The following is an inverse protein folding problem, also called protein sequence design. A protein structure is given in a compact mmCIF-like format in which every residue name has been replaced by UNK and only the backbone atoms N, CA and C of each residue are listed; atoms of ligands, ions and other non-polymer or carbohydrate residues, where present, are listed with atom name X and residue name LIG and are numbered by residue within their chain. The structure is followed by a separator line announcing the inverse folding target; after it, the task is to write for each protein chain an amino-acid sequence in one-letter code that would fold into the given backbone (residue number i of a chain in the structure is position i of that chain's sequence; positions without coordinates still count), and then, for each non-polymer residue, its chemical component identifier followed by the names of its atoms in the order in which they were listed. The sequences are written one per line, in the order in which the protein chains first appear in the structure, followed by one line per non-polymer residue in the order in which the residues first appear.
data_IF_586953810659
#
_entry.id   IF_586953810659
#
_cell.length_a   1.000
_cell.length_b   1.000
_cell.length_c   1.000
_cell.angle_alpha   90.00
_cell.angle_beta   90.00
_cell.angle_gamma   90.00
#
_symmetry.space_group_name_H-M   'P 1'
#
loop_
_entity.id
_entity.type
_entity.pdbx_description
1 polymer ?
#
# COMPACT_ATOMS: atom_id res chain seq x y z
N UNK A 1 -33.69 2.20 1.85
CA UNK A 1 -32.30 2.25 1.03
C UNK A 1 -31.57 1.60 1.71
N UNK A 2 -30.91 1.59 2.86
CA UNK A 2 -30.17 0.93 3.50
C UNK A 2 -29.98 -0.86 3.66
N UNK A 3 -31.13 -1.30 3.26
CA UNK A 3 -31.16 -2.97 3.49
C UNK A 3 -30.46 -3.65 2.56
N UNK A 4 -31.00 -2.87 1.29
CA UNK A 4 -29.34 -3.36 -0.07
C UNK A 4 -28.29 -3.09 -0.20
N UNK A 5 -28.04 -1.67 0.71
CA UNK A 5 -26.95 -1.20 0.72
C UNK A 5 -25.77 -2.02 1.46
N UNK A 6 -26.24 -2.79 2.95
CA UNK A 6 -25.21 -3.66 3.71
C UNK A 6 -25.72 -4.77 2.92
N UNK A 7 -26.75 -5.49 1.96
CA UNK A 7 -26.43 -6.60 1.13
C UNK A 7 -25.42 -6.56 0.32
N UNK A 8 -25.59 -5.46 -0.79
CA UNK A 8 -24.46 -5.45 -1.35
C UNK A 8 -23.24 -5.38 -0.35
N UNK A 9 -22.90 -4.46 0.46
CA UNK A 9 -21.50 -4.04 1.19
C UNK A 9 -21.30 -5.85 1.75
N UNK A 10 -22.38 -6.70 2.69
CA UNK A 10 -21.79 -7.97 2.87
C UNK A 10 -21.43 -9.05 1.62
N UNK A 11 -22.08 -8.79 0.09
CA UNK A 11 -21.94 -9.27 -0.99
C UNK A 11 -20.60 -9.04 -1.22
N UNK A 12 -19.81 -7.49 -1.06
CA UNK A 12 -18.26 -7.06 -1.39
C UNK A 12 -17.37 -7.57 -0.51
N UNK A 13 -17.62 -8.34 0.81
CA UNK A 13 -16.84 -8.25 2.13
C UNK A 13 -16.38 -10.11 1.78
N UNK A 14 -17.25 -10.73 1.29
CA UNK A 14 -17.48 -11.68 1.51
C UNK A 14 -16.60 -12.51 0.51
N UNK A 15 -16.32 -12.00 -0.92
CA UNK A 15 -15.39 -12.53 -1.74
C UNK A 15 -13.85 -11.80 -1.47
N UNK A 16 -14.07 -10.91 -0.90
CA UNK A 16 -12.38 -10.42 -0.84
C UNK A 16 -11.44 -11.35 0.58
N UNK A 17 -12.67 -11.72 1.30
CA UNK A 17 -12.23 -12.44 2.16
C UNK A 17 -11.73 -13.84 2.04
N UNK A 18 -12.17 -13.98 0.68
CA UNK A 18 -12.26 -15.90 0.39
C UNK A 18 -10.92 -15.38 -0.63
N UNK A 19 -10.31 -14.45 -0.97
CA UNK A 19 -9.57 -14.08 -1.78
C UNK A 19 -8.21 -14.74 -1.31
N UNK A 20 -7.73 -16.46 -2.09
CA UNK A 20 -7.43 -17.48 -1.83
C UNK A 20 -5.50 -17.19 -2.17
N UNK A 21 -5.02 -15.98 -3.03
CA UNK A 21 -4.13 -15.90 -3.70
C UNK A 21 -3.41 -15.67 -2.79
N UNK A 22 -4.08 -14.41 -2.23
CA UNK A 22 -2.54 -14.08 -0.71
C UNK A 22 -2.61 -14.48 0.62
N UNK A 23 -3.19 -15.60 0.46
CA UNK A 23 -3.39 -16.58 1.78
C UNK A 23 -1.32 -17.19 1.92
N UNK A 24 -0.93 -17.30 0.84
CA UNK A 24 0.62 -17.78 0.40
C UNK A 24 1.32 -17.47 -0.05
N UNK A 25 1.41 -15.95 -0.61
CA UNK A 25 2.48 -15.59 -1.52
C UNK A 25 3.10 -14.60 -0.58
N UNK A 26 4.63 -14.88 -0.76
CA UNK A 26 5.84 -14.36 -0.70
C UNK A 26 6.05 -13.07 -0.94
N UNK A 27 4.91 -12.01 -1.28
CA UNK A 27 5.82 -10.78 -1.69
C UNK A 27 4.96 -10.06 -0.56
N UNK A 28 5.98 -9.56 0.09
CA UNK A 28 6.12 -9.02 1.39
C UNK A 28 5.44 -7.76 2.01
N UNK A 29 4.91 -6.55 0.98
CA UNK A 29 4.19 -5.59 1.37
C UNK A 29 2.95 -5.91 1.28
N UNK A 30 2.49 -6.42 -0.38
CA UNK A 30 1.17 -6.54 -0.60
C UNK A 30 -0.18 -7.82 0.62
N UNK A 31 0.93 -8.98 0.86
CA UNK A 31 0.16 -9.79 1.51
C UNK A 31 0.10 -9.12 3.21
N UNK A 32 1.02 -8.21 3.64
CA UNK A 32 0.65 -7.17 4.95
C UNK A 32 -0.36 -6.70 4.81
N UNK A 33 -0.84 -6.15 3.69
CA UNK A 33 -1.57 -4.88 3.56
C UNK A 33 -2.88 -6.10 3.70
N UNK A 34 -3.02 -7.14 2.47
CA UNK A 34 -4.07 -7.90 2.73
C UNK A 34 -4.49 -8.57 4.21
N UNK A 35 -3.61 -8.92 4.52
CA UNK A 35 -4.15 -9.30 6.29
C UNK A 35 -4.78 -8.13 7.39
N UNK A 36 -3.97 -6.87 6.91
CA UNK A 36 -4.86 -6.07 7.47
C UNK A 36 -5.85 -5.95 7.23
N UNK A 37 -6.10 -5.78 6.07
CA UNK A 37 -7.59 -5.12 5.12
C UNK A 37 -8.14 -6.47 6.02
N UNK A 38 -8.14 -8.01 6.01
CA UNK A 38 -8.99 -9.05 6.08
C UNK A 38 -9.23 -8.71 7.64
N UNK A 39 -8.34 -8.83 8.57
CA UNK A 39 -8.81 -8.08 10.13
C UNK A 39 -9.64 -7.37 10.13
N UNK A 40 -9.64 -6.21 9.58
CA UNK A 40 -10.90 -5.33 9.82
C UNK A 40 -12.27 -5.64 9.27
N UNK A 41 -12.07 -5.82 8.14
CA UNK A 41 -13.75 -6.49 7.66
C UNK A 41 -13.45 -7.94 7.99
N UNK A 42 -12.90 -8.67 8.55
CA UNK A 42 -13.27 -9.74 9.86
C UNK A 42 -14.19 -9.48 10.96
N UNK A 43 -13.97 -8.18 11.74
CA UNK A 43 -14.31 -7.40 12.86
C UNK A 43 -15.57 -6.61 11.97
N UNK A 44 -15.49 -6.48 10.83
CA UNK A 44 -16.79 -5.66 10.52
C UNK A 44 -17.96 -6.41 9.90
N UNK A 45 -17.61 -7.45 10.02
CA UNK A 45 -18.61 -8.27 9.10
C UNK A 45 -19.68 -9.05 9.88
N UNK A 46 -19.25 -9.30 11.11
CA UNK A 46 -20.66 -9.80 11.93
C UNK A 46 -21.66 -8.46 12.77
N UNK A 47 -20.78 -7.74 12.39
CA UNK A 47 -21.56 -5.93 12.59
C UNK A 47 -22.93 -5.84 11.73
N UNK A 48 -22.50 -5.87 10.26
CA UNK A 48 -22.88 -5.35 9.04
C UNK A 48 -24.31 -6.97 9.31
N UNK A 49 -23.87 -7.76 9.90
CA UNK A 49 -25.45 -9.05 9.76
C UNK A 49 -25.79 -8.92 10.47
N UNK A 50 -25.16 -8.19 12.18
CA UNK A 50 -26.36 -7.94 13.00
C UNK A 50 -27.27 -7.17 12.23
N UNK A 51 -26.74 -5.44 12.05
CA UNK A 51 -27.53 -4.29 11.41
C UNK A 51 -28.90 -4.92 10.27
N UNK A 52 -28.21 -6.16 9.26
CA UNK A 52 -29.28 -6.17 8.75
C UNK A 52 -30.58 -7.17 9.47
N UNK A 53 -30.14 -7.45 10.22
CA UNK A 53 -31.50 -8.40 10.95
C UNK A 53 -32.54 -7.60 11.76
N UNK A 54 -31.85 -6.74 11.97
CA UNK A 54 -32.22 -5.40 13.00
C UNK A 54 -32.91 -4.44 12.17
N UNK A 55 -33.78 -5.04 10.92
CA UNK A 55 -34.27 -3.54 10.15
C UNK A 55 -35.15 -2.32 10.53
N UNK A 56 -35.02 -2.08 11.94
CA UNK A 56 -35.80 -1.20 12.52
C UNK A 56 -34.42 0.09 12.63
N UNK A 57 -33.10 -0.18 12.85
CA UNK A 57 -32.20 0.23 12.74
C UNK A 57 -31.81 1.60 12.12
N UNK A 58 -32.64 1.26 10.51
CA UNK A 58 -32.10 1.84 9.80
C UNK A 58 -33.26 2.83 8.97
N UNK A 59 -33.12 4.25 10.04
CA UNK A 59 -33.94 5.24 8.89
C UNK A 59 -32.94 6.59 9.74
N UNK A 60 -31.51 6.21 9.17
CA UNK A 60 -30.56 7.43 9.76
C UNK A 60 -29.69 7.88 8.52
N UNK A 61 -29.86 9.06 7.87
CA UNK A 61 -29.59 9.64 6.60
C UNK A 61 -27.94 9.21 6.78
N UNK A 62 -27.37 9.81 7.55
CA UNK A 62 -26.34 9.92 8.28
C UNK A 62 -25.82 8.56 8.03
N UNK A 63 -25.99 7.32 8.50
CA UNK A 63 -25.81 6.17 8.88
C UNK A 63 -25.84 5.22 7.66
N UNK A 64 -26.98 5.88 6.61
CA UNK A 64 -27.13 5.11 5.28
C UNK A 64 -25.67 5.73 4.37
N UNK A 65 -25.72 7.07 4.73
CA UNK A 65 -24.33 7.48 4.04
C UNK A 65 -23.10 6.30 4.49
N UNK A 66 -23.09 6.87 5.68
CA UNK A 66 -21.16 5.91 6.18
C UNK A 66 -21.29 4.24 5.43
N UNK A 67 -22.30 3.55 5.59
CA UNK A 67 -22.39 2.29 4.60
C UNK A 67 -22.07 2.56 3.47
N UNK A 68 -22.52 3.32 2.82
CA UNK A 68 -21.86 3.28 1.07
C UNK A 68 -20.68 3.85 1.44
N UNK A 69 -20.21 4.44 1.79
CA UNK A 69 -18.64 5.51 1.70
C UNK A 69 -17.91 3.59 1.82
N UNK A 70 -18.01 2.98 3.02
CA UNK A 70 -17.95 2.02 3.24
C UNK A 70 -17.76 0.67 2.58
N UNK A 71 -18.78 0.74 1.78
CA UNK A 71 -19.31 0.00 0.45
C UNK A 71 -18.14 -0.10 -0.75
N UNK A 72 -18.00 1.39 -1.24
CA UNK A 72 -17.59 2.24 -1.92
C UNK A 72 -15.84 1.40 -2.05
N UNK A 73 -15.31 2.13 -0.57
CA UNK A 73 -13.87 1.64 -0.23
C UNK A 73 -13.53 0.50 -0.04
N UNK A 74 -14.44 -0.36 0.41
CA UNK A 74 -14.16 -1.89 0.08
C UNK A 74 -14.20 -2.56 -1.25
N UNK A 75 -14.96 -1.89 -2.23
CA UNK A 75 -14.99 -2.70 -3.36
C UNK A 75 -13.79 -2.16 -4.09
N UNK A 76 -13.64 -0.46 -4.09
CA UNK A 76 -12.33 -0.11 -4.37
C UNK A 76 -10.91 -1.13 -4.05
N UNK A 77 -11.22 -1.46 -2.82
CA UNK A 77 -10.21 -2.05 -1.92
C UNK A 77 -9.77 -3.44 -2.46
N UNK A 78 -10.80 -4.38 -2.72
CA UNK A 78 -10.88 -5.51 -3.45
C UNK A 78 -10.42 -5.53 -5.30
N UNK A 79 -10.61 -4.09 -5.70
CA UNK A 79 -10.21 -3.97 -7.10
C UNK A 79 -8.76 -3.44 -6.89
N UNK A 80 -8.48 -3.15 -5.85
CA UNK A 80 -6.61 -2.69 -5.76
C UNK A 80 -5.72 -4.87 -5.47
N UNK A 81 -6.69 -5.25 -4.82
CA UNK A 81 -6.19 -6.62 -4.81
C UNK A 81 -6.32 -7.71 -6.23
N UNK A 82 -7.02 -7.81 -6.48
CA UNK A 82 -7.67 -8.15 -7.76
C UNK A 82 -7.00 -7.56 -9.33
N UNK A 83 -6.34 -7.09 -9.03
CA UNK A 83 -5.38 -6.39 -9.97
C UNK A 83 -3.85 -6.05 -10.28
N UNK A 84 -3.93 -6.30 -8.93
CA UNK A 84 -2.30 -6.05 -8.32
C UNK A 84 -1.47 -7.73 -9.24
N UNK A 85 -0.04 -7.54 -9.90
CA UNK A 85 0.44 -8.21 -10.57
C UNK A 85 1.81 -7.90 -10.32
N UNK A 86 2.91 -9.06 -10.16
CA UNK A 86 4.31 -9.08 -9.86
C UNK A 86 5.38 -7.77 -10.34
N UNK A 87 4.86 -7.05 -11.59
CA UNK A 87 5.19 -6.14 -12.21
C UNK A 87 4.72 -4.85 -12.26
N UNK A 88 3.42 -4.61 -10.73
CA UNK A 88 2.79 -3.71 -10.50
C UNK A 88 3.90 -2.46 -9.62
N UNK A 89 3.75 -1.44 -9.07
CA UNK A 89 4.32 -0.48 -8.31
C UNK A 89 3.95 -0.86 -7.06
N UNK A 90 4.87 -1.60 -6.30
CA UNK A 90 4.42 -1.15 -4.47
C UNK A 90 4.72 0.18 -4.24
N UNK A 91 5.51 1.11 -4.03
CA UNK A 91 5.25 2.62 -3.43
C UNK A 91 3.67 2.80 -3.84
N UNK A 92 3.50 2.99 -5.06
CA UNK A 92 1.96 3.72 -5.79
C UNK A 92 0.97 2.74 -5.32
N UNK A 93 1.19 1.30 -4.91
CA UNK A 93 0.01 0.70 -4.49
C UNK A 93 -0.61 0.53 -3.11
N UNK A 94 0.94 0.78 -2.15
CA UNK A 94 0.97 0.89 -0.88
C UNK A 94 0.41 2.32 -0.29
N UNK A 95 0.89 3.17 -1.12
CA UNK A 95 -0.21 4.40 -1.23
C UNK A 95 -1.80 4.16 -1.13
N UNK A 96 -2.09 3.91 -2.46
CA UNK A 96 -3.83 3.57 -2.75
C UNK A 96 -4.68 2.79 -1.58
N UNK A 97 -3.64 1.52 -1.27
CA UNK A 97 -4.51 0.06 -0.15
C UNK A 97 -4.19 1.57 1.48
N UNK A 98 -3.47 2.22 1.66
CA UNK A 98 -3.53 2.79 2.79
C UNK A 98 -4.61 4.07 2.93
N UNK A 99 -4.57 4.77 2.53
CA UNK A 99 -5.37 5.70 1.91
C UNK A 99 -7.16 4.88 1.77
N UNK A 100 -7.13 4.00 1.36
CA UNK A 100 -8.65 2.67 1.04
C UNK A 100 -9.19 2.30 2.53
N UNK A 101 -7.83 1.43 3.27
CA UNK A 101 -7.77 1.26 4.45
C UNK A 101 -8.43 2.34 5.63
N UNK A 102 -7.86 3.05 5.89
CA UNK A 102 -7.68 4.72 6.31
C UNK A 102 -9.84 5.18 6.05
N UNK A 103 -9.96 4.74 5.02
CA UNK A 103 -11.57 5.28 4.51
C UNK A 103 -12.30 3.98 5.51
N UNK A 104 -12.11 2.95 5.12
CA UNK A 104 -12.76 2.01 5.95
C UNK A 104 -12.38 2.17 7.34
N UNK A 105 -11.50 2.47 7.78
CA UNK A 105 -11.39 2.71 9.54
C UNK A 105 -12.31 4.14 9.69
N UNK A 106 -12.44 5.35 9.11
CA UNK A 106 -13.22 6.39 9.32
C UNK A 106 -14.74 6.18 9.08
N UNK A 107 -14.95 5.36 8.29
CA UNK A 107 -16.13 5.06 7.97
C UNK A 107 -17.24 4.20 8.99
N UNK A 108 -16.10 3.32 9.06
CA UNK A 108 -16.68 2.26 10.37
C UNK A 108 -16.81 2.93 11.49
N UNK A 109 -16.25 3.84 12.20
CA UNK A 109 -16.18 5.44 13.13
C UNK A 109 -17.48 5.66 13.18
N UNK A 110 -17.60 6.25 12.02
CA UNK A 110 -18.99 7.08 12.15
C UNK A 110 -20.30 6.21 12.30
N UNK A 111 -20.35 4.68 11.57
CA UNK A 111 -21.00 3.34 12.06
C UNK A 111 -20.85 3.20 13.63
N UNK A 112 -20.31 3.40 13.98
CA UNK A 112 -20.22 2.70 15.57
C UNK A 112 -20.62 4.09 16.42
N UNK A 113 -20.13 5.32 16.00
CA UNK A 113 -20.91 6.74 16.91
C UNK A 113 -22.49 6.82 16.59
N UNK A 114 -23.06 6.07 15.37
CA UNK A 114 -23.89 6.56 14.92
C UNK A 114 -24.90 5.78 16.01
N UNK A 115 -24.46 4.04 15.52
CA UNK A 115 -24.95 2.99 16.08
C UNK A 115 -25.71 3.43 17.68
N UNK A 116 -23.88 3.90 18.22
CA UNK A 116 -24.08 4.12 19.99
C UNK A 116 -25.21 5.35 20.30
N UNK A 117 -25.32 6.26 19.63
CA UNK A 117 -26.21 7.08 19.63
C UNK A 117 -27.88 7.14 19.20
N UNK A 118 -27.85 5.92 18.88
CA UNK A 118 -29.25 5.39 18.86
C UNK A 118 -29.75 4.70 19.74
N UNK A 119 -30.95 5.28 20.73
CA UNK A 119 -31.34 4.68 21.47
C UNK A 119 -32.17 3.25 21.76
N UNK A 120 -32.30 2.09 20.51
CA UNK A 120 -32.57 1.21 20.52
C UNK A 120 -31.87 0.37 21.08
N UNK A 121 -32.94 -0.80 21.72
CA UNK A 121 -32.57 -1.99 22.71
C UNK A 121 -31.71 -2.99 21.53
N UNK A 122 -30.32 -2.21 20.91
CA UNK A 122 -28.84 -3.29 20.01
C UNK A 122 -28.69 -4.54 20.86
N UNK A 123 -28.99 -5.71 19.96
CA UNK A 123 -28.04 -6.85 20.37
C UNK A 123 -27.30 -6.99 21.41
N UNK A 124 -26.73 -7.90 22.05
CA UNK A 124 -25.54 -8.05 23.21
C UNK A 124 -24.55 -7.84 22.08
N UNK A 125 -24.42 -8.48 20.69
CA UNK A 125 -23.29 -8.29 19.80
C UNK A 125 -22.90 -7.16 19.14
N UNK A 126 -23.81 -6.08 19.61
CA UNK A 126 -23.73 -4.47 19.14
C UNK A 126 -23.84 -4.24 20.60
N UNK A 127 -23.72 -4.25 21.84
CA UNK A 127 -23.74 -3.69 22.75
C UNK A 127 -22.07 -2.52 22.84
N UNK A 128 -22.81 -1.60 23.42
CA UNK A 128 -21.63 -0.17 23.44
C UNK A 128 -19.98 -1.33 23.86
N UNK A 129 -19.79 -2.82 24.97
CA UNK A 129 -18.82 -3.01 25.24
C UNK A 129 -18.39 -3.72 24.04
N UNK A 130 -18.61 -4.07 23.28
CA UNK A 130 -18.71 -4.86 21.92
C UNK A 130 -18.17 -3.74 20.96
N UNK A 131 -18.94 -2.65 20.97
CA UNK A 131 -18.56 -2.16 19.57
C UNK A 131 -17.12 -1.25 20.17
N UNK A 132 -16.94 -1.08 21.71
CA UNK A 132 -15.90 0.34 21.90
C UNK A 132 -14.62 -1.07 21.61
N UNK A 133 -14.86 -2.03 21.52
CA UNK A 133 -13.98 -3.29 21.63
C UNK A 133 -13.25 -3.21 19.85
N UNK A 134 -14.15 -3.49 19.17
CA UNK A 134 -14.02 -3.83 18.04
C UNK A 134 -13.82 -2.30 17.41
N UNK A 135 -13.98 -1.32 17.17
CA UNK A 135 -13.65 0.28 17.34
C UNK A 135 -12.21 0.33 18.00
N UNK A 136 -11.90 -0.19 18.87
CA UNK A 136 -10.15 -0.10 19.39
C UNK A 136 -9.78 -1.24 18.32
N UNK A 137 -9.76 -2.23 18.70
CA UNK A 137 -8.87 -3.32 17.25
C UNK A 137 -8.82 -2.85 15.78
N UNK A 138 -10.03 -1.92 15.55
CA UNK A 138 -10.16 -1.23 14.10
C UNK A 138 -9.45 -0.10 14.07
N UNK A 139 -9.00 0.63 14.65
CA UNK A 139 -7.87 1.93 15.32
C UNK A 139 -6.92 1.29 15.49
N UNK A 140 -6.23 0.73 15.92
CA UNK A 140 -4.96 -0.20 16.26
C UNK A 140 -4.08 -1.47 15.47
N UNK A 141 -5.25 -1.88 14.24
CA UNK A 141 -4.83 -2.26 12.83
C UNK A 141 -3.98 -1.50 12.00
N UNK A 142 -2.47 -1.41 11.97
CA UNK A 142 -2.26 -0.57 11.36
C UNK A 142 -1.46 0.84 11.47
N UNK A 143 -1.09 0.75 13.04
CA UNK A 143 -0.35 2.31 13.16
C UNK A 143 0.42 2.76 12.90
N UNK A 144 1.13 1.89 11.95
CA UNK A 144 2.56 2.28 11.21
C UNK A 144 2.06 2.46 9.71
N UNK A 145 1.87 3.37 9.54
CA UNK A 145 1.17 3.74 7.75
C UNK A 145 2.78 4.34 7.32
N UNK A 146 3.51 3.43 5.70
CA UNK A 146 4.32 4.17 5.12
C UNK A 146 3.75 4.86 4.03
N UNK A 147 3.32 4.92 3.94
CA UNK A 147 2.44 6.67 2.91
C UNK A 147 2.65 7.65 3.33
N UNK A 148 3.24 7.85 4.96
CA UNK A 148 3.33 9.21 5.98
C UNK A 148 4.86 9.54 4.96
N UNK A 149 5.56 8.65 5.55
CA UNK A 149 6.64 8.81 4.95
C UNK A 149 7.45 8.47 3.80
N UNK A 150 6.22 8.13 2.64
CA UNK A 150 7.17 8.14 1.63
C UNK A 150 6.29 9.67 0.90
N UNK A 151 5.38 10.43 1.60
CA UNK A 151 4.82 11.78 1.61
C UNK A 151 5.67 12.49 2.02
N UNK A 152 6.18 12.03 2.81
CA UNK A 152 7.22 12.71 3.90
C UNK A 152 8.92 13.46 2.93
N UNK A 153 8.89 11.95 2.71
CA UNK A 153 10.42 11.65 1.52
C UNK A 153 10.26 12.81 -0.28
N UNK A 154 8.78 12.57 -0.16
CA UNK A 154 8.67 13.30 -1.54
C UNK A 154 8.40 15.30 -1.18
N UNK A 155 8.05 15.50 -0.44
CA UNK A 155 8.57 17.24 0.08
C UNK A 155 9.50 17.32 0.57
N UNK A 156 10.29 16.62 0.81
CA UNK A 156 11.59 16.70 1.44
C UNK A 156 12.78 16.69 0.03
N UNK A 157 12.45 16.19 -0.90
CA UNK A 157 12.83 16.24 -2.46
C UNK A 157 12.91 17.44 -2.90
N UNK A 158 11.78 17.95 -2.94
CA UNK A 158 11.43 19.51 -3.44
C UNK A 158 12.15 20.59 -2.53
N UNK A 159 12.43 20.38 -1.51
CA UNK A 159 12.87 21.51 -0.14
C UNK A 159 14.25 21.63 -0.51
N UNK A 160 14.64 20.62 -1.27
CA UNK A 160 16.72 20.76 -1.34
C UNK A 160 16.94 20.56 0.02
N UNK A 161 16.22 20.49 0.81
CA UNK A 161 16.74 19.77 2.43
C UNK A 161 17.25 18.12 1.85
N UNK A 162 18.43 17.98 2.00
CA UNK A 162 19.28 16.78 1.82
C UNK A 162 17.98 15.31 2.31
N UNK A 163 17.15 14.77 1.86
CA UNK A 163 16.51 13.56 2.26
C UNK A 163 17.77 12.29 3.29
N UNK A 164 17.20 12.61 4.92
CA UNK A 164 17.36 11.72 6.05
C UNK A 164 17.86 10.34 5.10
N UNK A 165 18.66 9.81 5.15
CA UNK A 165 19.64 7.87 4.74
C UNK A 165 18.81 7.33 5.43
N UNK A 166 18.02 7.81 6.64
CA UNK A 166 17.62 6.65 7.44
C UNK A 166 15.57 6.54 7.03
N UNK A 167 15.05 7.55 6.37
CA UNK A 167 13.33 7.40 5.86
C UNK A 167 13.83 6.95 4.85
N UNK A 168 15.06 6.50 4.01
CA UNK A 168 14.95 6.07 3.06
C UNK A 168 15.29 4.42 3.20
N UNK A 169 15.86 4.31 3.96
CA UNK A 169 16.07 3.08 3.98
C UNK A 169 14.74 2.15 5.17
N UNK A 170 13.57 3.12 5.61
CA UNK A 170 12.85 2.80 6.14
C UNK A 170 11.74 2.40 5.10
N UNK A 171 11.62 2.97 4.01
CA UNK A 171 10.74 2.70 2.82
C UNK A 171 11.46 1.80 2.12
N UNK A 172 12.45 1.74 2.07
CA UNK A 172 13.31 -0.26 1.44
C UNK A 172 12.92 -1.02 1.79
N UNK A 173 13.35 -0.74 3.57
CA UNK A 173 13.05 -2.11 3.96
C UNK A 173 11.18 -2.37 3.88
N UNK A 174 10.90 -1.57 3.97
CA UNK A 174 9.32 -1.74 4.38
C UNK A 174 8.33 -2.32 2.97
N UNK A 175 8.81 -1.90 1.94
CA UNK A 175 8.25 -1.70 0.52
C UNK A 175 9.21 -3.42 0.17
N UNK A 176 9.95 -3.97 0.78
CA UNK A 176 10.82 -4.89 0.09
C UNK A 176 11.53 -4.83 -1.64
N UNK A 177 12.22 -3.12 -1.32
CA UNK A 177 12.86 -3.05 -2.43
C UNK A 177 14.38 -3.14 -2.00
N UNK A 178 15.04 -3.97 -1.55
CA UNK A 178 16.11 -4.27 -1.54
C UNK A 178 17.18 -4.48 -2.49
N UNK A 179 17.10 -5.20 -3.41
CA UNK A 179 17.90 -5.37 -4.55
C UNK A 179 17.61 -4.01 -5.93
N UNK A 180 18.79 -3.98 -6.68
CA UNK A 180 18.86 -3.25 -7.65
C UNK A 180 17.36 -3.28 -8.45
N UNK A 181 17.26 -5.08 -8.57
CA UNK A 181 16.30 -5.10 -9.89
C UNK A 181 15.06 -4.85 -9.11
N UNK A 182 15.16 -5.16 -8.22
CA UNK A 182 13.22 -4.73 -7.35
C UNK A 182 13.25 -3.41 -7.68
N UNK A 183 14.23 -2.12 -7.26
CA UNK A 183 14.28 -1.22 -7.47
C UNK A 183 14.00 -0.83 -9.37
N UNK A 184 14.63 -1.48 -10.09
CA UNK A 184 14.18 -1.40 -11.45
C UNK A 184 12.89 -1.63 -11.98
N UNK A 185 12.50 -2.61 -11.42
CA UNK A 185 11.25 -2.97 -11.66
C UNK A 185 10.35 -2.29 -11.29
N UNK A 186 10.42 -1.22 -10.02
CA UNK A 186 9.64 -0.81 -8.97
C UNK A 186 9.57 0.29 -10.16
N UNK A 187 10.60 0.98 -11.07
CA UNK A 187 10.83 2.34 -12.06
C UNK A 187 10.06 2.34 -13.26
N UNK A 188 10.26 0.93 -13.90
CA UNK A 188 9.60 0.75 -14.66
C UNK A 188 8.03 0.70 -14.35
N UNK A 189 7.69 0.12 -13.69
CA UNK A 189 6.15 -0.02 -13.02
C UNK A 189 5.55 1.25 -13.07
N UNK A 190 6.59 2.02 -12.58
CA UNK A 190 6.38 3.49 -12.11
C UNK A 190 6.03 4.62 -13.45
N UNK A 191 6.80 4.38 -14.63
CA UNK A 191 6.66 4.86 -15.83
C UNK A 191 5.83 4.57 -16.56
N UNK A 192 4.92 3.16 -16.83
CA UNK A 192 4.28 2.84 -17.45
C UNK A 192 2.60 3.00 -16.90
N UNK A 193 2.69 3.34 -15.06
CA UNK A 193 1.69 4.03 -14.23
C UNK A 193 1.63 5.54 -14.89
N UNK A 194 2.71 6.41 -15.38
CA UNK A 194 2.67 7.70 -15.74
C UNK A 194 2.13 7.38 -17.02
N UNK A 195 2.62 7.04 -18.14
CA UNK A 195 2.15 6.65 -19.47
C UNK A 195 0.18 6.56 -19.37
N UNK A 196 -0.31 5.57 -18.22
CA UNK A 196 -1.65 5.51 -18.49
C UNK A 196 -2.20 6.71 -17.78
N UNK A 197 -1.65 7.04 -16.87
CA UNK A 197 -2.45 8.66 -16.56
C UNK A 197 -2.39 9.75 -17.26
N UNK A 198 -1.32 9.86 -18.35
CA UNK A 198 -1.02 10.68 -19.24
C UNK A 198 -2.27 10.22 -20.53
N UNK A 199 -2.22 9.09 -20.92
CA UNK A 199 -3.38 8.72 -21.72
C UNK A 199 -4.35 9.19 -20.95
N UNK A 200 -5.03 9.34 -20.17
CA UNK A 200 -6.38 9.11 -19.37
C UNK A 200 -6.25 10.88 -18.92
N UNK A 201 -5.49 12.00 -19.50
CA UNK A 201 -5.60 13.29 -19.38
C UNK A 201 -5.22 14.00 -17.66
N UNK A 202 -5.05 12.72 -16.83
CA UNK A 202 -4.91 13.26 -15.84
C UNK A 202 -3.48 13.84 -14.88
N UNK A 203 -3.86 14.89 -15.15
CA UNK A 203 -2.14 15.98 -15.65
C UNK A 203 -1.35 15.79 -13.42
N UNK A 204 -2.55 15.68 -12.71
CA UNK A 204 -1.97 16.20 -11.33
C UNK A 204 -1.47 14.63 -11.20
N UNK A 205 -1.95 13.49 -11.54
CA UNK A 205 -1.68 12.21 -11.32
C UNK A 205 0.29 11.91 -11.88
N UNK A 206 0.00 12.40 -12.82
CA UNK A 206 1.59 12.60 -13.96
C UNK A 206 2.62 13.22 -13.03
N UNK A 207 1.85 14.33 -12.31
CA UNK A 207 3.09 15.03 -11.78
C UNK A 207 3.62 14.16 -10.30
N UNK A 208 2.36 13.39 -9.49
CA UNK A 208 2.62 12.78 -8.47
C UNK A 208 2.93 11.51 -8.54
N UNK A 209 2.89 10.84 -10.23
CA UNK A 209 4.40 9.75 -10.09
C UNK A 209 5.63 10.11 -10.78
N UNK A 210 5.99 11.32 -11.10
CA UNK A 210 7.04 11.80 -11.32
C UNK A 210 7.86 12.23 -10.00
N UNK A 211 7.10 12.60 -9.16
CA UNK A 211 7.93 12.31 -8.16
C UNK A 211 8.13 11.14 -7.18
N UNK A 212 7.54 10.13 -7.36
CA UNK A 212 7.69 8.48 -7.10
C UNK A 212 9.00 7.88 -7.94
N UNK A 213 8.97 8.83 -9.24
CA UNK A 213 9.91 8.08 -9.93
C UNK A 213 11.34 8.97 -9.43
N UNK A 214 11.37 10.09 -9.45
CA UNK A 214 12.53 10.61 -8.63
C UNK A 214 12.97 10.21 -7.48
N UNK A 215 12.00 9.76 -6.15
CA UNK A 215 11.99 8.80 -5.25
C UNK A 215 12.86 7.90 -5.45
N UNK A 216 12.34 6.83 -6.08
CA UNK A 216 12.91 5.53 -6.77
C UNK A 216 14.17 5.60 -7.22
N UNK A 217 14.78 6.71 -8.00
CA UNK A 217 15.81 7.19 -8.70
C UNK A 217 17.07 7.40 -7.36
N UNK A 218 16.62 7.94 -6.60
CA UNK A 218 17.15 8.66 -5.22
C UNK A 218 17.62 7.21 -4.49
N UNK A 219 16.38 6.11 -4.35
CA UNK A 219 16.42 4.79 -3.54
C UNK A 219 17.77 4.01 -4.19
N UNK A 220 17.97 4.21 -5.59
CA UNK A 220 18.71 3.80 -6.52
C UNK A 220 20.08 4.02 -6.39
N UNK A 221 20.34 5.22 -6.35
CA UNK A 221 21.39 5.58 -6.59
C UNK A 221 21.48 5.43 -4.72
N UNK A 222 21.51 5.53 -3.70
CA UNK A 222 21.61 5.04 -2.82
C UNK A 222 21.76 3.46 -2.50
N UNK A 223 21.14 2.55 -3.07
CA UNK A 223 22.07 1.16 -2.93
C UNK A 223 23.19 1.26 -3.79
N UNK A 224 23.31 1.89 -4.88
CA UNK A 224 24.71 1.95 -5.56
C UNK A 224 25.77 2.22 -4.43
N UNK A 225 25.76 3.24 -3.77
CA UNK A 225 26.93 3.88 -2.95
C UNK A 225 26.79 2.85 -1.60
N UNK A 226 25.76 1.81 -1.33
CA UNK A 226 26.49 1.42 -0.39
C UNK A 226 26.87 -0.29 -1.41
N UNK A 227 26.96 -0.78 -1.77
CA UNK A 227 27.25 -1.66 -2.73
C UNK A 227 28.62 -1.31 -3.04
N UNK A 228 29.34 -0.14 -3.29
CA UNK A 228 30.43 0.21 -3.71
C UNK A 228 31.40 0.50 -2.60
N UNK A 229 30.58 0.78 -1.27
CA UNK A 229 31.33 1.13 -0.06
C UNK A 229 31.44 -0.26 1.09
N UNK A 230 30.74 -1.34 0.54
CA UNK A 230 30.97 -2.99 1.02
C UNK A 230 32.09 -3.68 -0.14
N UNK A 231 32.44 -2.88 -1.00
CA UNK A 231 33.88 -3.47 -1.99
C UNK A 231 34.87 -3.38 -1.48
N UNK A 232 35.40 -3.96 -0.61
CA UNK A 232 36.93 -3.68 0.05
C UNK A 232 38.06 -3.15 -0.98
N UNK A 233 37.83 -2.34 -1.68
CA UNK A 233 38.27 -1.82 -2.60
C UNK A 233 39.11 -0.31 -2.28
N UNK A 234 40.30 -0.20 -2.07
CA UNK A 234 40.79 1.04 -1.86
C UNK A 234 40.30 2.27 -2.90
N UNK A 235 39.94 1.58 -4.79
CA UNK A 235 40.00 2.25 -5.63
C UNK A 235 38.41 2.23 -5.52
N UNK A 236 37.62 3.43 -6.24
CA UNK A 236 36.11 3.33 -7.23
C UNK A 236 36.31 3.22 -7.85
N UNK A 237 35.30 1.61 -7.64
CA UNK A 237 35.41 0.83 -8.85
C UNK A 237 34.16 1.72 -10.35
N UNK A 238 35.08 2.19 -11.74
CA UNK A 238 34.42 2.59 -12.36
C UNK A 238 32.99 1.51 -13.29
N UNK A 239 31.38 2.54 -13.03
CA UNK A 239 30.48 1.74 -13.46
C UNK A 239 30.79 1.06 -14.60
N UNK A 240 31.58 1.20 -15.65
CA UNK A 240 31.55 0.63 -16.81
C UNK A 240 32.00 -1.29 -16.82
N UNK A 241 32.93 -1.11 -15.22
CA UNK A 241 33.02 -2.66 -14.81
C UNK A 241 31.54 -3.33 -13.78
N UNK A 242 31.24 -2.78 -14.01
CA UNK A 242 29.77 -3.49 -13.08
C UNK A 242 28.32 -3.56 -13.85
N UNK A 243 27.93 -4.42 -13.53
CA UNK A 243 26.71 -5.20 -14.47
C UNK A 243 25.78 -4.23 -14.10
N UNK A 244 25.30 -3.51 -15.17
CA UNK A 244 23.93 -2.56 -14.59
C UNK A 244 22.57 -3.14 -13.71
N UNK A 245 22.40 -4.37 -13.90
CA UNK A 245 21.59 -4.90 -13.32
C UNK A 245 21.91 -5.41 -11.83
N UNK A 246 22.78 -6.08 -11.82
CA UNK A 246 23.55 -6.98 -10.64
C UNK A 246 23.87 -5.54 -9.71
N UNK A 247 24.52 -4.60 -9.90
CA UNK A 247 25.48 -3.87 -9.21
C UNK A 247 26.56 -4.49 -9.06
N UNK A 248 27.04 -5.59 -9.65
CA UNK A 248 28.41 -6.81 -9.18
C UNK A 248 29.61 -6.64 -10.46
N UNK A 249 30.40 -6.33 -9.47
CA UNK A 249 31.60 -6.62 -10.70
C UNK A 249 31.65 -7.58 -11.81
N UNK A 250 31.51 -7.05 -12.96
CA UNK A 250 31.90 -8.18 -14.17
C UNK A 250 33.21 -8.65 -14.04
N UNK A 251 32.84 -9.89 -13.49
CA UNK A 251 33.78 -11.11 -13.36
C UNK A 251 34.04 -12.22 -15.03
N UNK A 252 33.34 -11.63 -15.65
CA UNK A 252 33.63 -11.90 -17.34
C UNK A 252 34.94 -11.06 -17.94
N UNK A 253 35.95 -11.41 -17.94
CA UNK A 253 37.45 -11.56 -18.72
C UNK A 253 36.66 -10.76 -20.21
N UNK A 254 36.55 -9.20 -20.54
CA UNK A 254 36.80 -8.36 -21.50
C UNK A 254 38.14 -8.62 -22.10
N UNK A 255 38.23 -9.64 -23.23
CA UNK A 255 39.46 -9.61 -23.66
C UNK A 255 39.39 -8.32 -24.76
N UNK A 256 40.38 -7.76 -24.72
CA UNK A 256 40.60 -6.33 -25.42
C UNK A 256 41.32 -6.91 -26.21
N UNK A 257 41.26 -6.39 -27.55
CA UNK A 257 41.66 -6.68 -29.11
C UNK A 257 43.76 -6.83 -28.58
N UNK A 258 43.85 -6.49 -27.95
CA UNK A 258 45.27 -6.35 -27.38
C UNK A 258 45.96 -7.34 -26.74
N UNK A 259 44.83 -8.32 -26.19
CA UNK A 259 45.19 -9.26 -25.77
C UNK A 259 45.79 -9.47 -24.35
N UNK A 260 45.16 -8.22 -23.21
CA UNK A 260 45.60 -8.45 -22.19
C UNK A 260 44.58 -8.58 -21.48
N UNK A 261 44.74 -9.18 -20.37
CA UNK A 261 43.71 -9.54 -19.22
C UNK A 261 43.90 -8.80 -18.18
N UNK A 262 43.27 -8.16 -17.08
CA UNK A 262 43.13 -7.20 -16.06
C UNK A 262 42.72 -8.43 -15.41
N UNK A 263 43.67 -9.13 -14.31
CA UNK A 263 43.56 -9.61 -13.09
C UNK A 263 42.74 -8.61 -12.40
#
# INVERSE_FOLDING_TARGET
MGMSLLKTLLSNISPFLNLSSFKDTNSEPVQKYYQRAEEILKLLKPIILNAIVDSEIISDEVLDKAFEELGLSVEELREQFESWQPLSSKVYFVLQVEALISRIQNSSLDIFQSLKSSDQHLPDELSSASLEHCLQKIKHVGYKQISSLIREAVRDQVDSVGLSSEILMKIFESLSLNSNQEILVEAVALEKLKENAEQAEKTAEVVFIDQLIALVSLMHHRLVLIKQSQTCSPVLIPADFCCPLSLELMTDLVIVASGQTYE
#
